data_IF_822568672738
#
_entry.id   IF_822568672738
#
_cell.length_a   1.000
_cell.length_b   1.000
_cell.length_c   1.000
_cell.angle_alpha   90.00
_cell.angle_beta   90.00
_cell.angle_gamma   90.00
#
_symmetry.space_group_name_H-M   'P 1'
#
loop_
_entity.id
_entity.type
_entity.pdbx_description
1 polymer ?
#
# COMPACT_ATOMS: atom_id res chain seq x y z
N UNK A 1 2.96 15.19 17.16
CA UNK A 1 2.43 14.97 15.99
C UNK A 1 1.30 14.04 16.02
N UNK A 2 0.13 14.07 15.18
CA UNK A 2 -0.98 13.40 15.32
C UNK A 2 -1.01 12.31 13.96
N UNK A 3 0.04 12.27 12.82
CA UNK A 3 -0.29 11.26 11.75
C UNK A 3 1.32 11.38 11.25
N UNK A 4 1.23 10.59 10.25
CA UNK A 4 2.83 10.46 9.33
C UNK A 4 2.77 10.46 8.43
N UNK A 5 3.19 11.32 6.79
CA UNK A 5 3.15 10.86 5.59
C UNK A 5 4.57 10.82 4.83
N UNK A 6 4.19 10.04 3.78
CA UNK A 6 5.33 9.67 2.98
C UNK A 6 5.02 9.65 1.71
N UNK A 7 5.79 9.73 0.52
CA UNK A 7 5.73 9.56 -0.73
C UNK A 7 6.38 8.16 -0.68
N UNK A 8 5.41 7.05 -1.94
CA UNK A 8 5.97 5.81 -2.04
C UNK A 8 5.64 5.88 -3.74
N UNK A 9 6.85 4.99 -3.94
CA UNK A 9 7.19 5.20 -5.23
C UNK A 9 7.35 3.40 -5.49
N UNK A 10 6.53 2.77 -6.38
CA UNK A 10 6.82 1.42 -7.02
C UNK A 10 7.12 1.40 -8.39
N UNK A 11 8.38 0.83 -8.90
CA UNK A 11 8.99 0.88 -10.04
C UNK A 11 8.20 0.08 -10.72
N UNK A 12 7.94 0.30 -12.04
CA UNK A 12 7.03 -0.54 -13.38
C UNK A 12 7.74 -2.46 -12.78
N UNK A 13 6.54 -2.90 -12.76
CA UNK A 13 6.66 -4.77 -13.14
C UNK A 13 6.83 -4.63 -11.25
N UNK A 14 6.52 -3.84 -10.78
CA UNK A 14 6.67 -3.73 -9.03
C UNK A 14 5.44 -4.67 -8.49
N UNK A 15 5.66 -5.36 -7.51
CA UNK A 15 4.85 -5.85 -6.60
C UNK A 15 5.26 -6.20 -4.89
N UNK A 16 4.64 -5.28 -3.68
CA UNK A 16 5.35 -5.04 -2.73
C UNK A 16 4.85 -6.39 -1.73
N UNK A 17 5.87 -6.54 -0.96
CA UNK A 17 5.67 -7.43 0.24
C UNK A 17 4.28 -7.36 0.61
N UNK A 18 3.23 -8.41 0.56
CA UNK A 18 1.84 -8.38 1.94
C UNK A 18 1.97 -7.91 2.85
N UNK A 19 1.54 -7.31 3.64
CA UNK A 19 2.12 -7.01 4.74
C UNK A 19 0.42 -6.78 5.78
N UNK A 20 -0.11 -6.45 6.81
CA UNK A 20 -0.38 -5.78 7.58
C UNK A 20 0.11 -4.83 8.40
N UNK A 21 -0.70 -4.11 9.01
CA UNK A 21 -0.28 -3.05 10.46
C UNK A 21 -0.96 -3.00 11.75
N UNK A 22 0.23 -3.15 12.27
CA UNK A 22 -0.71 -3.57 13.89
C UNK A 22 -1.26 -2.58 14.42
N UNK A 23 -1.45 -1.16 14.42
CA UNK A 23 -1.54 -0.14 15.04
C UNK A 23 -2.43 1.25 14.33
N UNK A 24 -1.80 1.17 13.30
CA UNK A 24 -2.07 2.47 12.45
C UNK A 24 -3.22 1.39 11.17
N UNK A 25 -4.39 2.87 11.22
CA UNK A 25 -4.97 3.14 10.37
C UNK A 25 -3.98 3.86 8.85
N UNK A 26 -4.09 3.48 7.66
CA UNK A 26 -3.38 4.07 6.56
C UNK A 26 -4.43 5.07 5.31
N UNK A 27 -4.05 5.40 4.63
CA UNK A 27 -4.54 6.26 3.59
C UNK A 27 -3.93 6.39 2.57
N UNK A 28 -3.76 6.40 1.07
CA UNK A 28 -3.36 6.23 -0.03
C UNK A 28 -4.06 7.33 -0.95
N UNK A 29 -3.34 8.13 -1.19
CA UNK A 29 -3.42 9.03 -2.55
C UNK A 29 -2.67 8.84 -3.99
N UNK A 30 -3.11 8.67 -4.64
CA UNK A 30 -2.29 8.32 -6.01
C UNK A 30 -2.24 9.56 -6.32
N UNK A 31 -1.04 9.70 -6.85
CA UNK A 31 -0.19 11.05 -7.25
C UNK A 31 -0.23 10.59 -9.18
N UNK A 32 0.43 9.48 -9.33
CA UNK A 32 0.52 9.19 -10.82
C UNK A 32 0.50 7.66 -11.18
N UNK A 33 0.48 7.07 -12.60
CA UNK A 33 0.82 5.48 -13.09
C UNK A 33 -0.75 5.05 -12.31
N UNK A 34 0.01 3.79 -12.81
CA UNK A 34 -1.36 2.71 -12.51
C UNK A 34 -1.08 1.28 -11.86
N UNK A 35 -1.86 1.13 -11.32
CA UNK A 35 -1.82 -0.39 -10.31
C UNK A 35 -2.79 -0.66 -9.95
N UNK A 36 -2.62 -2.19 -8.82
CA UNK A 36 -3.60 -2.59 -8.05
C UNK A 36 -3.28 -2.44 -6.68
N UNK A 37 -4.13 -2.62 -6.02
CA UNK A 37 -4.24 -2.83 -4.94
C UNK A 37 -5.35 -3.71 -3.73
N UNK A 38 -4.56 -4.82 -3.35
CA UNK A 38 -5.19 -5.66 -2.60
C UNK A 38 -5.54 -5.71 -1.27
N UNK A 39 -6.53 -5.38 -0.31
CA UNK A 39 -6.82 -5.35 0.71
C UNK A 39 -8.00 -6.47 1.37
N UNK A 40 -7.52 -7.46 2.16
CA UNK A 40 -8.46 -8.36 2.69
C UNK A 40 -9.38 -8.62 2.01
N UNK A 41 -8.32 -9.14 0.69
CA UNK A 41 -9.42 -10.50 -0.22
C UNK A 41 -10.07 -9.06 -1.25
N UNK A 42 -9.93 -8.14 -1.43
CA UNK A 42 -10.60 -7.58 -2.23
C UNK A 42 -9.85 -6.65 -3.24
N UNK A 43 -9.90 -6.70 -4.66
CA UNK A 43 -8.57 -5.55 -5.49
C UNK A 43 -9.36 -4.65 -6.29
N UNK A 44 -8.63 -3.61 -6.06
CA UNK A 44 -9.47 -2.39 -6.54
C UNK A 44 -8.31 -1.35 -7.65
N UNK A 45 -8.39 -1.38 -8.75
CA UNK A 45 -7.87 -0.53 -9.97
C UNK A 45 -7.51 0.89 -9.14
N UNK A 46 -6.35 1.36 -9.28
CA UNK A 46 -5.92 2.73 -8.65
C UNK A 46 -5.19 3.50 -9.84
N UNK A 47 -5.60 4.72 -9.93
CA UNK A 47 -5.14 5.58 -10.89
C UNK A 47 -4.50 7.10 -10.35
N UNK A 48 -3.92 7.99 -10.82
CA UNK A 48 -4.30 9.30 -10.09
C UNK A 48 -5.28 10.10 -10.04
N UNK A 49 -5.71 10.40 -9.04
CA UNK A 49 -6.75 10.89 -7.89
C UNK A 49 -7.37 9.38 -7.42
N UNK A 50 -7.24 8.57 -7.23
CA UNK A 50 -7.23 7.47 -6.46
C UNK A 50 -7.42 7.30 -4.83
N UNK A 51 -8.11 7.14 -4.04
CA UNK A 51 -7.84 7.48 -3.28
C UNK A 51 -8.08 5.50 -2.14
N UNK A 52 -7.59 4.96 -1.59
CA UNK A 52 -7.93 3.45 -1.05
C UNK A 52 -7.33 3.86 0.59
N UNK A 53 -8.37 3.80 1.54
CA UNK A 53 -8.36 3.26 2.75
C UNK A 53 -8.23 1.95 3.19
N UNK A 54 -6.70 1.75 4.07
CA UNK A 54 -6.33 0.29 4.67
C UNK A 54 -6.46 0.29 6.32
N UNK A 55 -7.45 -0.29 6.42
CA UNK A 55 -8.04 -0.42 8.09
C UNK A 55 -6.71 -0.65 9.02
N UNK A 56 -6.82 -0.89 10.20
CA UNK A 56 -5.84 -1.68 11.00
C UNK A 56 -6.06 -3.06 10.90
N UNK A 57 -5.03 -3.56 10.80
CA UNK A 57 -4.87 -4.86 10.33
C UNK A 57 -5.03 -5.64 9.64
N UNK A 58 -5.77 -5.04 8.31
CA UNK A 58 -6.16 -5.57 7.40
C UNK A 58 -5.13 -5.71 6.44
N UNK A 59 -4.79 -7.11 5.94
CA UNK A 59 -4.07 -7.36 4.94
C UNK A 59 -3.75 -6.70 3.89
N UNK A 60 -2.95 -6.27 3.44
CA UNK A 60 -2.72 -5.65 1.84
C UNK A 60 -1.39 -5.85 1.06
N UNK A 61 -1.39 -5.44 -0.21
CA UNK A 61 -0.42 -5.76 -1.28
C UNK A 61 -0.81 -4.85 -2.50
N UNK A 62 -0.08 -4.68 -2.87
CA UNK A 62 0.06 -3.49 -4.02
C UNK A 62 1.00 -3.87 -5.45
N UNK A 63 0.88 -3.41 -6.62
CA UNK A 63 1.25 -3.26 -7.56
C UNK A 63 1.59 -2.45 -8.44
N UNK A 64 2.48 -2.44 -9.90
CA UNK A 64 2.78 -1.24 -10.56
C UNK A 64 1.60 -2.27 -12.02
N UNK A 65 0.60 -1.49 -12.48
CA UNK A 65 0.10 -2.16 -14.15
C UNK A 65 1.17 -1.39 -15.09
N UNK A 66 1.40 -2.05 -16.01
CA UNK A 66 1.95 -1.39 -17.49
C UNK A 66 3.48 -0.90 -16.83
N UNK A 67 4.03 0.01 -17.65
CA UNK A 67 5.26 -0.03 -17.64
C UNK A 67 5.75 1.84 -17.34
N UNK A 68 4.75 2.10 -16.47
CA UNK A 68 5.23 3.42 -15.39
C UNK A 68 5.11 3.08 -14.40
N UNK A 69 5.75 3.67 -13.18
CA UNK A 69 5.98 3.89 -11.92
C UNK A 69 4.66 4.03 -11.11
N UNK A 70 4.37 3.61 -10.08
CA UNK A 70 2.83 3.97 -9.10
C UNK A 70 3.40 4.70 -8.24
N UNK A 71 2.78 5.77 -8.03
CA UNK A 71 3.07 7.02 -7.04
C UNK A 71 1.92 7.35 -6.32
N UNK A 72 2.26 7.54 -4.68
CA UNK A 72 1.05 7.59 -3.85
C UNK A 72 1.88 8.51 -2.47
N UNK A 73 0.76 9.16 -2.18
CA UNK A 73 1.27 9.42 -0.53
C UNK A 73 0.41 8.69 -0.14
N UNK A 74 1.35 7.87 1.27
CA UNK A 74 1.10 7.14 2.24
C UNK A 74 0.57 7.90 3.54
N UNK A 75 -0.31 7.70 3.88
CA UNK A 75 -0.86 8.70 5.49
C UNK A 75 -0.86 7.52 6.03
N UNK A 76 -0.76 8.20 7.43
CA UNK A 76 -0.65 6.77 8.54
C UNK A 76 -1.16 8.09 9.95
N UNK A 77 -1.99 7.33 10.49
CA UNK A 77 -2.69 7.76 11.80
C UNK A 77 -3.11 6.39 13.12
N UNK A 78 -2.77 6.36 13.87
CA UNK A 78 -1.50 7.35 14.73
C UNK A 78 -0.38 7.50 14.18
N UNK A 79 0.65 8.18 14.26
CA UNK A 79 1.71 8.01 13.22
C UNK A 79 2.93 6.88 13.48
N UNK A 80 3.79 6.59 12.07
CA UNK A 80 4.63 5.47 11.85
C UNK A 80 5.22 5.19 13.29
N UNK A 81 5.35 3.93 14.15
CA UNK A 81 5.34 3.87 15.26
C UNK A 81 7.11 2.93 15.36
N UNK A 82 7.63 3.23 13.85
CA UNK A 82 8.71 2.21 13.47
C UNK A 82 8.71 0.95 12.97
N UNK A 83 9.88 0.26 12.91
CA UNK A 83 9.95 -1.09 11.59
C UNK A 83 9.25 -2.24 12.17
N UNK A 84 9.02 -2.36 13.62
CA UNK A 84 7.66 -3.63 13.77
C UNK A 84 6.20 -3.40 13.62
N UNK A 85 5.90 -2.07 12.67
CA UNK A 85 4.44 -2.22 12.28
C UNK A 85 4.00 -2.85 11.33
N UNK A 86 5.13 -2.99 10.19
CA UNK A 86 4.89 -3.84 8.91
C UNK A 86 4.98 -5.48 9.50
N UNK A 87 4.19 -6.16 9.62
CA UNK A 87 3.98 -7.81 9.76
C UNK A 87 3.30 -8.35 8.54
N UNK A 88 4.66 -9.44 8.24
CA UNK A 88 4.19 -10.10 6.83
C UNK A 88 3.24 -10.84 6.82
N UNK A 89 2.66 -11.32 5.75
CA UNK A 89 1.15 -12.31 6.09
C UNK A 89 1.60 -13.37 4.96
N UNK A 90 1.52 -14.33 5.12
CA UNK A 90 1.55 -15.40 4.46
C UNK A 90 0.53 -15.91 3.40
N UNK A 91 -0.74 -16.19 3.31
CA UNK A 91 -1.63 -15.99 2.26
C UNK A 91 -1.88 -15.21 2.32
N UNK A 92 -2.82 -14.64 0.47
CA UNK A 92 -3.30 -13.76 -0.14
C UNK A 92 -2.66 -12.71 -0.80
N UNK A 93 -2.95 -11.96 -1.70
CA UNK A 93 -2.42 -10.70 -2.35
C UNK A 93 -2.84 -10.99 -3.34
N UNK A 94 -1.44 -10.15 -4.49
CA UNK A 94 -1.82 -9.99 -5.69
C UNK A 94 -0.75 -10.58 -6.89
N UNK A 95 -0.19 -11.97 -5.66
CA UNK A 95 1.05 -12.51 -6.40
C UNK A 95 2.53 -12.27 -5.70
N UNK A 96 3.61 -12.67 -6.27
CA UNK A 96 5.21 -12.74 -5.57
C UNK A 96 5.35 -11.95 -5.61
N UNK A 97 6.24 -11.15 -4.20
CA UNK A 97 6.87 -9.67 -4.56
C UNK A 97 7.88 -10.14 -4.88
N UNK A 98 7.98 -8.72 -5.58
CA UNK A 98 9.33 -8.48 -5.86
C UNK A 98 10.07 -7.41 -5.34
N UNK A 99 9.49 -6.81 -4.19
CA UNK A 99 10.61 -5.63 -3.35
C UNK A 99 10.06 -5.98 -1.76
#
# INVERSE_FOLDING_TARGET
MRASLVEVVLRPGGVSRPVRHRTVEEVWYFLDGRGEVWVEGETTRVTEGSTVVIPTESPFQFRTLGDEALRFLCFTSPPWPGDGEAVPVEEGGLGEPTV
#
